data_IF_944491443430
#
_entry.id   IF_944491443430
#
_cell.length_a   1.000
_cell.length_b   1.000
_cell.length_c   1.000
_cell.angle_alpha   90.00
_cell.angle_beta   90.00
_cell.angle_gamma   90.00
#
_symmetry.space_group_name_H-M   'P 1'
#
loop_
_entity.id
_entity.type
_entity.pdbx_description
1 polymer ?
#
# COMPACT_ATOMS: atom_id res chain seq x y z
N UNK A 1 13.11 13.57 22.55
CA UNK A 1 12.73 13.47 21.96
C UNK A 1 10.71 14.19 22.28
N UNK A 2 10.23 15.27 21.72
CA UNK A 2 8.65 15.26 22.33
C UNK A 2 8.29 14.11 22.49
N UNK A 3 7.30 14.11 24.00
CA UNK A 3 6.66 13.00 23.29
C UNK A 3 5.24 13.36 22.72
N UNK A 4 4.68 12.70 22.03
CA UNK A 4 3.73 13.09 20.95
C UNK A 4 2.16 12.11 21.85
N UNK A 5 1.47 12.12 21.86
CA UNK A 5 0.32 11.51 21.53
C UNK A 5 -0.27 11.17 20.00
N UNK A 6 -0.29 9.85 19.94
CA UNK A 6 -0.46 9.02 18.54
C UNK A 6 -2.01 8.43 18.34
N UNK A 7 -2.61 8.45 17.97
CA UNK A 7 -3.87 7.86 17.16
C UNK A 7 -3.36 6.44 16.42
N UNK A 8 -3.98 5.47 16.22
CA UNK A 8 -3.79 4.10 15.50
C UNK A 8 -5.34 3.95 15.03
N UNK A 9 -5.34 4.28 13.73
CA UNK A 9 -7.39 4.11 13.38
C UNK A 9 -7.57 2.63 12.70
N UNK A 10 -6.24 2.16 12.03
CA UNK A 10 -6.64 1.07 10.97
C UNK A 10 -5.69 -0.03 11.29
N UNK A 11 -4.94 0.16 12.50
CA UNK A 11 -4.02 -0.88 12.89
C UNK A 11 -2.76 -0.62 12.22
N UNK A 12 -1.68 -1.33 13.14
CA UNK A 12 -0.42 -1.09 12.76
C UNK A 12 0.30 -2.53 13.42
N UNK A 13 1.55 -2.65 12.59
CA UNK A 13 2.46 -3.69 13.12
C UNK A 13 2.74 -3.49 14.54
N UNK A 14 2.67 -4.68 15.32
CA UNK A 14 3.16 -4.56 17.10
C UNK A 14 4.61 -4.16 17.18
N UNK A 15 5.51 -4.43 16.41
CA UNK A 15 6.64 -3.98 16.86
C UNK A 15 6.88 -2.49 16.79
N UNK A 16 6.13 -2.10 15.48
CA UNK A 16 6.28 -0.76 15.60
C UNK A 16 5.84 -0.03 16.45
N UNK A 17 4.71 -0.30 16.94
CA UNK A 17 3.54 0.15 18.10
C UNK A 17 4.47 0.15 19.44
N UNK A 18 5.23 -1.28 19.72
CA UNK A 18 6.03 -1.36 21.01
C UNK A 18 7.06 0.07 20.79
N UNK A 19 8.35 0.06 19.47
CA UNK A 19 9.44 1.11 19.85
C UNK A 19 8.60 2.65 19.48
N UNK A 20 7.37 2.96 19.45
CA UNK A 20 6.72 3.88 19.58
C UNK A 20 6.30 4.34 21.15
N UNK A 21 5.75 3.38 21.57
CA UNK A 21 5.99 3.21 23.38
C UNK A 21 7.03 3.33 23.80
N UNK A 22 8.56 2.42 23.37
CA UNK A 22 9.77 2.83 23.97
C UNK A 22 9.90 3.76 23.90
N UNK A 23 9.79 4.47 22.65
CA UNK A 23 10.23 5.86 22.39
C UNK A 23 9.60 7.27 23.37
N UNK A 24 8.70 6.70 24.24
CA UNK A 24 7.96 7.66 25.12
C UNK A 24 6.50 8.11 24.36
N UNK A 25 6.26 7.77 23.58
CA UNK A 25 5.02 8.30 22.68
C UNK A 25 3.70 7.39 23.30
N UNK A 26 2.61 8.39 23.66
CA UNK A 26 1.33 7.47 23.84
C UNK A 26 0.58 7.57 22.97
N UNK A 27 0.75 6.02 22.81
CA UNK A 27 -0.16 5.15 21.12
C UNK A 27 -1.32 4.86 22.16
N UNK A 28 -2.86 5.37 21.46
CA UNK A 28 -3.83 4.89 21.34
C UNK A 28 -4.45 4.34 20.05
N UNK A 29 -4.93 3.20 20.46
CA UNK A 29 -5.19 1.95 18.90
C UNK A 29 -6.91 1.90 19.20
N UNK A 30 -7.36 3.05 18.14
CA UNK A 30 -8.95 2.99 18.72
C UNK A 30 -9.42 3.11 16.75
N UNK A 31 -10.26 2.66 16.99
CA UNK A 31 -10.98 2.88 15.37
C UNK A 31 -12.62 4.06 15.97
N UNK A 32 -12.50 5.30 14.92
CA UNK A 32 -13.48 6.28 15.42
C UNK A 32 -14.53 6.06 13.94
N UNK A 33 -15.70 6.15 14.28
CA UNK A 33 -16.53 6.26 13.33
C UNK A 33 -15.86 7.63 12.07
N UNK A 34 -16.83 8.06 10.53
CA UNK A 34 -16.30 9.23 10.13
C UNK A 34 -16.94 10.61 11.16
N UNK A 35 -18.00 10.44 11.34
CA UNK A 35 -18.75 11.60 12.25
C UNK A 35 -18.25 11.52 13.40
N UNK A 36 -17.31 11.49 14.35
CA UNK A 36 -16.56 11.43 15.42
C UNK A 36 -15.48 11.52 15.25
N UNK A 37 -14.67 11.55 14.15
CA UNK A 37 -13.35 10.92 13.88
C UNK A 37 -12.49 12.66 13.89
N UNK A 38 -13.57 13.98 13.60
CA UNK A 38 -12.76 15.01 13.90
C UNK A 38 -12.29 15.59 14.97
N UNK A 39 -13.70 15.26 16.03
CA UNK A 39 -13.33 15.86 17.21
C UNK A 39 -12.25 15.08 18.27
N UNK A 40 -11.90 13.81 18.29
CA UNK A 40 -11.09 13.04 18.70
C UNK A 40 -10.03 13.54 18.25
N UNK A 41 -9.49 13.49 17.27
CA UNK A 41 -8.34 13.91 16.62
C UNK A 41 -8.11 15.34 17.42
N UNK A 42 -8.63 16.37 17.63
CA UNK A 42 -8.33 17.32 18.42
C UNK A 42 -7.07 17.23 19.67
N UNK A 43 -7.79 15.99 20.34
CA UNK A 43 -6.97 15.17 21.55
C UNK A 43 -5.58 14.89 21.50
N UNK A 44 -5.38 14.24 19.72
CA UNK A 44 -4.00 13.68 19.46
C UNK A 44 -3.13 14.69 18.74
N UNK A 45 -1.63 14.45 18.64
CA UNK A 45 -0.62 15.23 18.42
C UNK A 45 -0.41 14.83 16.17
N UNK A 46 -0.82 13.50 16.26
CA UNK A 46 -0.50 12.65 15.39
C UNK A 46 -1.53 11.56 14.96
N UNK A 47 -1.92 11.12 13.81
CA UNK A 47 -2.54 10.11 13.72
C UNK A 47 -1.84 9.28 12.62
N UNK A 48 -2.19 7.96 12.89
CA UNK A 48 -1.77 6.89 12.16
C UNK A 48 -2.95 6.20 11.09
N UNK A 49 -3.47 6.47 9.93
CA UNK A 49 -4.14 5.70 9.21
C UNK A 49 -3.84 4.57 8.05
N UNK A 50 -4.66 4.07 7.30
CA UNK A 50 -4.35 3.46 6.19
C UNK A 50 -5.15 3.42 5.10
N UNK A 51 -5.76 2.70 4.71
CA UNK A 51 -7.10 2.79 3.51
C UNK A 51 -8.47 2.95 3.98
N UNK A 52 -8.68 2.60 5.15
CA UNK A 52 -10.15 2.14 5.73
C UNK A 52 -10.78 3.70 6.37
N UNK A 53 -9.59 4.14 6.90
CA UNK A 53 -9.90 5.67 7.63
C UNK A 53 -9.76 6.81 6.70
N UNK A 54 -10.71 8.02 6.54
CA UNK A 54 -10.71 8.64 5.49
C UNK A 54 -10.39 9.82 6.58
N UNK A 55 -9.19 10.86 6.00
CA UNK A 55 -9.09 12.58 6.52
C UNK A 55 -9.89 13.20 5.70
N UNK A 56 -10.88 13.69 5.55
CA UNK A 56 -11.41 14.76 4.82
C UNK A 56 -11.39 15.81 5.22
N UNK A 57 -12.08 17.00 4.36
CA UNK A 57 -12.32 18.69 4.85
C UNK A 57 -13.05 18.45 6.28
N UNK A 58 -14.10 17.91 6.40
CA UNK A 58 -14.53 17.71 7.42
C UNK A 58 -13.44 17.56 8.63
N UNK A 59 -13.34 16.46 9.04
CA UNK A 59 -12.52 15.62 10.15
C UNK A 59 -11.52 17.15 10.15
N UNK A 60 -10.97 17.52 8.99
CA UNK A 60 -9.47 19.02 9.49
C UNK A 60 -10.22 19.60 10.03
N UNK A 61 -11.36 20.40 9.36
CA UNK A 61 -12.43 21.36 10.05
C UNK A 61 -12.36 21.40 12.04
N UNK A 62 -13.14 20.02 11.84
CA UNK A 62 -13.57 19.61 13.57
C UNK A 62 -12.37 19.61 13.89
N UNK A 63 -10.74 19.20 13.65
CA UNK A 63 -9.92 19.28 14.21
C UNK A 63 -9.15 20.26 14.74
N UNK A 64 -9.51 21.53 14.02
CA UNK A 64 -8.87 22.62 13.97
C UNK A 64 -8.57 23.39 15.38
N UNK A 65 -7.82 24.04 15.57
CA UNK A 65 -7.62 24.53 17.34
C UNK A 65 -7.39 23.23 18.17
N UNK A 66 -7.50 22.11 17.81
CA UNK A 66 -6.49 21.09 18.82
C UNK A 66 -5.66 20.53 18.24
N UNK A 67 -4.38 19.56 18.68
CA UNK A 67 -3.58 19.14 18.85
C UNK A 67 -2.79 18.45 17.32
N UNK A 68 -3.35 18.17 16.56
CA UNK A 68 -3.14 17.80 15.19
C UNK A 68 -1.84 18.80 14.38
N UNK A 69 -1.12 18.13 14.15
CA UNK A 69 -0.04 18.01 13.26
C UNK A 69 0.71 17.59 12.44
N UNK A 70 -0.29 16.22 12.62
CA UNK A 70 0.78 15.05 11.44
C UNK A 70 -0.24 14.39 11.37
N UNK A 71 -0.68 13.96 10.38
CA UNK A 71 -1.16 12.69 9.65
C UNK A 71 -0.24 12.19 8.49
N UNK A 72 -0.27 10.72 9.20
CA UNK A 72 0.50 9.62 8.85
C UNK A 72 -0.40 8.20 7.77
N UNK A 73 -0.16 8.38 6.52
CA UNK A 73 -0.43 7.41 5.76
C UNK A 73 0.28 5.69 5.81
N UNK A 74 -0.23 4.76 6.38
CA UNK A 74 0.87 3.73 6.56
C UNK A 74 0.16 3.05 4.59
N UNK A 75 1.28 3.60 4.13
CA UNK A 75 1.05 2.80 2.07
C UNK A 75 1.31 3.81 1.69
N UNK A 76 1.05 3.88 0.26
CA UNK A 76 1.52 4.36 -1.05
C UNK A 76 1.07 5.81 -1.13
N UNK A 77 -0.46 5.16 -1.84
CA UNK A 77 -1.38 6.65 -2.10
C UNK A 77 -1.88 7.26 -0.64
N UNK A 78 -2.57 8.41 -1.15
CA UNK A 78 -2.74 9.44 -0.11
C UNK A 78 -4.97 9.83 -0.61
N UNK A 79 -5.25 9.37 -1.37
CA UNK A 79 -6.36 9.35 -1.55
C UNK A 79 -7.61 9.28 -1.10
N UNK A 80 -7.03 8.55 0.50
CA UNK A 80 -7.99 8.91 1.07
C UNK A 80 -7.88 10.03 2.39
N UNK A 81 -6.75 10.67 2.19
CA UNK A 81 -6.74 12.38 2.46
C UNK A 81 -6.42 13.43 1.76
N UNK A 82 -7.71 14.86 1.76
CA UNK A 82 -7.05 15.96 1.71
C UNK A 82 -6.02 16.55 1.74
N UNK A 83 -4.91 16.22 1.16
CA UNK A 83 -3.67 16.63 1.48
C UNK A 83 -3.45 17.92 1.74
N UNK A 84 -3.79 18.61 0.54
CA UNK A 84 -3.64 20.11 0.60
C UNK A 84 -4.12 21.24 1.44
N UNK A 85 -5.64 20.45 1.70
CA UNK A 85 -6.19 20.72 2.50
C UNK A 85 -5.74 20.67 3.97
N UNK A 86 -5.50 20.04 4.37
CA UNK A 86 -4.14 19.54 5.68
C UNK A 86 -3.33 20.27 5.45
N UNK A 87 -2.67 20.34 4.60
CA UNK A 87 -1.13 21.45 4.81
C UNK A 87 -1.68 22.99 4.89
N UNK A 88 -2.48 23.36 4.19
CA UNK A 88 -2.99 24.60 4.33
C UNK A 88 -3.36 24.98 5.78
N UNK A 89 -4.02 23.85 6.43
CA UNK A 89 -4.27 24.29 7.72
C UNK A 89 -2.96 23.55 8.85
N UNK A 90 -1.35 23.78 8.40
CA UNK A 90 -0.88 23.48 9.12
C UNK A 90 -0.45 21.89 9.63
N UNK A 91 -1.28 21.00 9.08
CA UNK A 91 -1.26 19.27 9.11
C UNK A 91 -0.11 18.82 8.24
N UNK A 92 0.76 18.04 8.54
CA UNK A 92 1.44 17.87 7.66
C UNK A 92 1.20 16.39 7.51
N UNK A 93 1.52 16.21 6.33
CA UNK A 93 0.39 14.68 5.55
C UNK A 93 2.53 14.20 5.03
N UNK A 94 2.38 12.82 5.45
CA UNK A 94 3.46 11.80 5.23
C UNK A 94 2.92 10.29 4.99
N UNK A 95 3.45 9.58 3.64
CA UNK A 95 3.27 8.44 3.79
C UNK A 95 4.48 7.54 3.69
N UNK A 96 4.26 5.84 3.80
CA UNK A 96 5.35 4.97 3.23
C UNK A 96 6.07 4.57 2.11
N UNK A 97 5.90 5.48 1.14
CA UNK A 97 6.08 5.07 -0.33
C UNK A 97 6.62 4.06 -1.07
N UNK A 98 7.85 3.36 0.03
CA UNK A 98 8.60 2.09 -0.51
C UNK A 98 8.95 0.76 0.03
N UNK A 99 7.28 1.40 1.40
CA UNK A 99 7.17 0.05 2.19
C UNK A 99 6.93 -1.40 1.71
N UNK A 100 5.84 -1.08 0.21
CA UNK A 100 4.80 -2.35 -0.30
C UNK A 100 5.51 -2.34 -1.94
N UNK A 101 6.02 -1.89 -2.36
CA UNK A 101 6.54 -1.84 -3.48
C UNK A 101 6.92 -3.55 -4.04
N UNK A 102 8.01 -3.85 -3.05
CA UNK A 102 8.70 -5.78 -3.31
C UNK A 102 7.15 -6.38 -3.25
N UNK A 103 6.60 -6.10 -2.19
CA UNK A 103 5.04 -7.11 -1.98
C UNK A 103 4.21 -7.45 -3.04
N UNK A 104 3.36 -5.90 -3.32
CA UNK A 104 2.81 -5.85 -4.62
C UNK A 104 3.78 -6.67 -6.01
N UNK A 105 4.95 -5.84 -6.57
CA UNK A 105 5.52 -6.75 -7.48
C UNK A 105 5.52 -8.18 -7.04
N UNK A 106 5.64 -8.69 -6.18
CA UNK A 106 5.66 -10.03 -5.90
C UNK A 106 4.10 -10.86 -5.81
N UNK A 107 3.17 -10.18 -5.42
CA UNK A 107 1.68 -10.70 -5.84
C UNK A 107 1.39 -10.33 -7.35
N UNK A 108 1.75 -9.84 -8.07
CA UNK A 108 1.48 -9.11 -9.29
C UNK A 108 2.50 -10.85 -9.84
N UNK A 109 3.66 -11.47 -9.86
CA UNK A 109 4.04 -12.44 -10.14
C UNK A 109 3.34 -13.70 -9.95
N UNK A 110 3.03 -13.63 -8.88
CA UNK A 110 1.80 -14.86 -8.05
C UNK A 110 0.90 -15.11 -8.60
N UNK A 111 -0.11 -13.86 -9.33
CA UNK A 111 -1.31 -13.70 -10.35
C UNK A 111 -0.89 -14.31 -11.38
N UNK A 112 0.43 -13.84 -12.44
CA UNK A 112 1.00 -14.31 -13.64
C UNK A 112 1.08 -15.65 -13.93
N UNK A 113 1.86 -16.35 -12.38
CA UNK A 113 1.65 -17.51 -12.47
C UNK A 113 0.49 -18.80 -12.02
N UNK A 114 -0.64 -17.63 -11.54
CA UNK A 114 -2.07 -18.16 -11.26
C UNK A 114 -2.69 -18.66 -12.51
N UNK A 115 -2.76 -17.61 -13.46
CA UNK A 115 -3.25 -17.35 -14.86
C UNK A 115 -2.76 -18.46 -16.10
N UNK A 116 -1.30 -17.83 -15.86
CA UNK A 116 -0.30 -18.65 -16.57
C UNK A 116 -0.41 -20.28 -16.63
N UNK A 117 -1.06 -20.75 -15.24
CA UNK A 117 -0.77 -22.58 -14.98
C UNK A 117 -2.15 -22.91 -14.02
N UNK A 118 -3.35 -21.84 -14.18
CA UNK A 118 -4.60 -22.15 -13.44
C UNK A 118 -4.35 -22.42 -12.45
N UNK A 119 -3.35 -21.80 -11.22
CA UNK A 119 -3.35 -22.48 -9.83
C UNK A 119 -4.56 -22.10 -9.20
N UNK A 120 -5.40 -21.85 -9.22
CA UNK A 120 -6.50 -20.86 -8.28
C UNK A 120 -7.45 -21.28 -8.69
N UNK A 121 -7.91 -21.58 -10.19
CA UNK A 121 -8.98 -22.81 -10.73
C UNK A 121 -8.92 -24.19 -10.41
N UNK A 122 -7.83 -24.14 -10.55
CA UNK A 122 -7.55 -26.16 -10.43
C UNK A 122 -7.49 -26.38 -8.96
N UNK A 123 -6.97 -25.62 -8.05
CA UNK A 123 -6.99 -25.92 -6.73
C UNK A 123 -8.62 -25.39 -6.18
N UNK A 124 -9.34 -24.84 -6.94
CA UNK A 124 -10.64 -24.82 -6.13
C UNK A 124 -11.36 -26.08 -6.72
N UNK A 125 -11.32 -26.43 -8.55
CA UNK A 125 -11.78 -28.01 -8.55
C UNK A 125 -11.55 -29.19 -7.35
N UNK A 126 -10.08 -28.95 -7.57
CA UNK A 126 -9.19 -30.33 -6.74
C UNK A 126 -10.36 -30.02 -5.20
N UNK A 127 -10.78 -28.83 -4.37
CA UNK A 127 -11.66 -29.05 -3.30
C UNK A 127 -12.33 -29.40 -3.69
N UNK A 128 -13.20 -29.13 -4.59
CA UNK A 128 -14.61 -29.81 -5.05
C UNK A 128 -14.60 -31.35 -5.32
N UNK A 129 -13.41 -32.54 -4.99
CA UNK A 129 -13.36 -33.50 -5.58
C UNK A 129 -13.36 -33.65 -6.92
N UNK A 130 -12.87 -32.92 -7.63
CA UNK A 130 -13.08 -32.78 -9.24
C UNK A 130 -11.23 -33.30 -9.48
N UNK A 131 -11.14 -34.13 -10.57
CA UNK A 131 -9.83 -34.27 -11.05
C UNK A 131 -9.81 -33.67 -12.69
N UNK A 132 -9.37 -32.40 -12.87
CA UNK A 132 -10.02 -32.32 -14.45
C UNK A 132 -8.53 -31.69 -15.13
N UNK A 133 -7.49 -32.89 -14.96
CA UNK A 133 -6.00 -32.99 -15.37
C UNK A 133 -6.20 -32.14 -16.88
N UNK A 134 -6.93 -32.73 -17.85
CA UNK A 134 -7.26 -32.55 -19.45
C UNK A 134 -7.17 -31.02 -19.20
N UNK A 135 -8.33 -30.52 -18.58
CA UNK A 135 -8.94 -29.04 -18.66
C UNK A 135 -7.58 -28.32 -18.30
N UNK A 136 -6.63 -28.22 -17.03
CA UNK A 136 -5.92 -27.94 -16.86
C UNK A 136 -3.94 -28.10 -17.12
N UNK A 137 -3.95 -29.13 -18.07
CA UNK A 137 -3.01 -29.90 -18.60
C UNK A 137 -2.35 -28.55 -19.89
N UNK A 138 -2.27 -27.41 -20.14
CA UNK A 138 -2.06 -26.84 -21.09
C UNK A 138 -1.59 -25.53 -20.70
N UNK A 139 -1.10 -25.17 -19.34
CA UNK A 139 -0.56 -24.09 -19.33
C UNK A 139 0.32 -23.16 -20.23
N UNK A 140 0.83 -22.38 -19.79
CA UNK A 140 1.67 -21.58 -20.33
C UNK A 140 3.05 -21.56 -19.83
N UNK A 141 4.20 -21.03 -20.43
CA UNK A 141 4.99 -20.90 -19.41
C UNK A 141 5.72 -19.42 -19.31
N UNK A 142 6.14 -18.60 -18.36
CA UNK A 142 6.55 -17.11 -18.58
C UNK A 142 7.74 -17.02 -19.50
N UNK A 143 8.88 -17.94 -19.38
CA UNK A 143 9.99 -17.50 -19.80
C UNK A 143 9.53 -17.48 -21.20
N UNK A 144 10.45 -16.31 -22.10
CA UNK A 144 10.40 -15.92 -23.40
C UNK A 144 8.92 -15.31 -23.61
N UNK A 145 8.43 -15.15 -22.55
CA UNK A 145 7.18 -13.85 -23.08
C UNK A 145 7.52 -12.73 -22.78
N UNK A 146 6.96 -11.22 -22.90
CA UNK A 146 7.26 -10.34 -23.27
C UNK A 146 5.69 -9.98 -21.98
N UNK A 147 6.51 -9.44 -21.17
CA UNK A 147 6.10 -8.25 -20.11
C UNK A 147 5.96 -6.63 -20.42
N UNK A 148 4.95 -6.62 -20.79
CA UNK A 148 4.75 -5.25 -20.47
C UNK A 148 3.97 -4.32 -19.70
N UNK A 149 4.87 -3.04 -19.30
CA UNK A 149 4.41 -2.20 -17.85
C UNK A 149 4.04 -0.59 -18.19
N UNK A 150 2.61 -0.89 -17.76
CA UNK A 150 2.67 0.46 -17.97
C UNK A 150 2.57 1.58 -16.51
N UNK A 151 3.27 2.74 -16.11
CA UNK A 151 4.06 2.95 -15.20
C UNK A 151 5.06 2.31 -14.01
N UNK A 152 6.59 3.32 -14.71
CA UNK A 152 7.62 2.20 -14.45
C UNK A 152 8.07 2.90 -13.04
N UNK A 153 7.52 3.12 -12.18
CA UNK A 153 8.23 3.71 -10.75
C UNK A 153 8.49 2.42 -10.18
N UNK A 154 8.43 2.82 -8.41
CA UNK A 154 9.08 1.49 -7.73
C UNK A 154 8.39 0.63 -7.82
N UNK A 155 7.34 0.37 -8.10
CA UNK A 155 6.41 -1.14 -8.04
C UNK A 155 6.81 -2.00 -9.51
N UNK A 156 6.73 -0.88 -10.36
CA UNK A 156 6.82 -1.69 -11.96
C UNK A 156 8.59 -2.08 -11.85
N UNK A 157 9.45 -1.04 -11.71
CA UNK A 157 10.71 -1.58 -11.65
C UNK A 157 11.50 -2.95 -10.84
N UNK A 158 10.34 -2.90 -10.21
CA UNK A 158 10.43 -4.02 -8.83
C UNK A 158 10.01 -5.58 -9.48
N UNK A 159 9.21 -5.26 -10.19
CA UNK A 159 8.56 -6.00 -11.16
C UNK A 159 8.66 -6.40 -12.46
N UNK A 160 9.77 -5.84 -13.07
CA UNK A 160 10.57 -5.64 -14.04
C UNK A 160 12.06 -6.46 -14.18
N UNK A 161 12.42 -6.25 -12.47
CA UNK A 161 13.65 -7.06 -12.39
C UNK A 161 13.05 -8.89 -11.52
N UNK A 162 12.05 -8.55 -11.45
CA UNK A 162 11.65 -10.02 -11.29
C UNK A 162 11.13 -10.88 -12.58
N UNK A 163 10.30 -10.21 -13.31
CA UNK A 163 10.10 -10.81 -14.69
C UNK A 163 11.22 -10.95 -15.48
N UNK A 164 12.20 -9.97 -15.65
CA UNK A 164 13.58 -10.70 -16.17
C UNK A 164 14.33 -11.83 -15.81
N UNK A 165 14.20 -11.82 -14.05
CA UNK A 165 14.63 -13.07 -13.44
C UNK A 165 14.12 -14.66 -13.74
N UNK A 166 12.69 -14.60 -14.31
CA UNK A 166 12.42 -15.43 -14.49
C UNK A 166 12.31 -16.15 -16.39
N UNK A 167 12.97 -15.28 -16.57
CA UNK A 167 13.47 -14.98 -18.49
C UNK A 167 12.43 -14.47 -19.20
N UNK A 168 11.44 -13.33 -19.02
CA UNK A 168 10.65 -13.20 -19.84
C UNK A 168 11.51 -11.61 -20.18
N UNK A 169 10.95 -10.99 -21.21
CA UNK A 169 11.12 -10.07 -22.25
C UNK A 169 10.54 -9.08 -21.32
N UNK A 170 10.86 -7.72 -20.94
CA UNK A 170 10.25 -6.16 -20.13
C UNK A 170 10.35 -5.29 -21.18
N UNK A 171 9.36 -5.49 -21.68
CA UNK A 171 8.93 -3.14 -21.89
C UNK A 171 8.47 -2.68 -21.06
N UNK A 172 8.82 -1.25 -20.98
CA UNK A 172 7.79 -0.19 -20.02
C UNK A 172 7.56 0.82 -20.47
N UNK A 173 6.53 1.71 -19.98
CA UNK A 173 6.09 2.74 -20.87
C UNK A 173 5.88 3.56 -19.00
N UNK A 174 6.47 5.23 -19.34
CA UNK A 174 5.99 6.27 -18.39
C UNK A 174 6.23 7.29 -18.90
N UNK A 175 5.75 8.21 -18.11
CA UNK A 175 5.41 9.33 -18.32
C UNK A 175 6.88 10.67 -18.38
N UNK A 176 7.34 9.80 -17.29
CA UNK A 176 8.50 10.34 -16.75
C UNK A 176 9.33 9.01 -17.46
N UNK A 177 10.95 9.98 -17.72
CA UNK A 177 12.47 9.39 -17.87
C UNK A 177 13.14 8.79 -16.82
N UNK A 178 13.11 7.30 -16.44
CA UNK A 178 13.66 6.31 -15.68
C UNK A 178 14.87 6.58 -16.12
N UNK A 179 16.16 6.89 -14.84
CA UNK A 179 17.37 6.97 -15.53
C UNK A 179 17.61 5.39 -14.90
N UNK A 180 18.93 5.00 -16.15
CA UNK A 180 19.43 4.07 -15.89
C UNK A 180 18.93 3.10 -16.43
N UNK A 181 18.17 3.28 -17.45
CA UNK A 181 17.26 2.10 -18.21
C UNK A 181 17.76 2.59 -19.46
N UNK A 182 17.55 1.62 -20.35
CA UNK A 182 18.27 2.10 -21.49
C UNK A 182 17.22 1.62 -22.56
N UNK A 183 16.99 2.45 -23.18
CA UNK A 183 15.83 2.66 -24.17
C UNK A 183 16.36 1.57 -25.44
N UNK A 184 15.57 0.01 -25.36
CA UNK A 184 15.44 -0.95 -26.03
C UNK A 184 14.33 -0.80 -27.45
#
# INVERSE_FOLDING_TARGET
MKKMKILVTDGMDKTALAKLRENGHEVTEQFYPPEELGEALRSFDAVVVRSATKIRKQQIDEAKGGRLKLVIRGGVGVDNIDVSYAEENGIKVRNTPKASSNAVAELAIAHMFSCARYISIAGHSMREGKWEKKAYGKGMELSGRTLGIIGFGRIGQALGRKAKALGMNVIAQDIYHVPGIEEE
#
